data_IF_935984378553
#
_entry.id   IF_935984378553
#
_cell.length_a   1.000
_cell.length_b   1.000
_cell.length_c   1.000
_cell.angle_alpha   90.00
_cell.angle_beta   90.00
_cell.angle_gamma   90.00
#
_symmetry.space_group_name_H-M   'P 1'
#
loop_
_entity.id
_entity.type
_entity.pdbx_description
1 polymer ?
#
# COMPACT_ATOMS: atom_id res chain seq x y z
N UNK A 1 -21.34 27.52 -16.86
CA UNK A 1 -20.27 26.82 -16.16
C UNK A 1 -20.41 25.64 -15.72
N UNK A 2 -19.96 24.86 -16.58
CA UNK A 2 -20.40 23.22 -16.47
C UNK A 2 -19.38 22.52 -15.94
N UNK A 3 -18.79 22.44 -14.34
CA UNK A 3 -18.58 21.47 -13.36
C UNK A 3 -19.46 20.14 -13.81
N UNK A 4 -18.34 19.27 -15.11
CA UNK A 4 -18.36 17.42 -15.06
C UNK A 4 -17.71 16.81 -13.95
N UNK A 5 -18.29 16.24 -13.20
CA UNK A 5 -17.74 15.13 -12.05
C UNK A 5 -16.87 14.32 -12.79
N UNK A 6 -15.65 15.11 -11.92
CA UNK A 6 -14.32 13.80 -12.17
C UNK A 6 -14.45 12.32 -11.70
N UNK A 7 -15.40 12.15 -11.48
CA UNK A 7 -15.66 10.50 -11.16
C UNK A 7 -16.12 9.83 -11.92
N UNK A 8 -16.84 10.31 -13.06
CA UNK A 8 -17.25 9.70 -14.61
C UNK A 8 -15.24 9.25 -15.22
N UNK A 9 -14.58 9.69 -15.10
CA UNK A 9 -13.55 9.48 -15.25
C UNK A 9 -12.45 8.40 -14.77
N UNK A 10 -12.66 8.52 -13.28
CA UNK A 10 -12.21 7.22 -12.48
C UNK A 10 -12.75 5.94 -12.86
N UNK A 11 -13.76 5.33 -13.29
CA UNK A 11 -14.25 4.19 -13.78
C UNK A 11 -14.15 4.08 -14.77
N UNK A 12 -13.90 4.74 -15.94
CA UNK A 12 -13.34 4.24 -17.39
C UNK A 12 -12.46 3.56 -17.58
N UNK A 13 -11.19 3.58 -16.82
CA UNK A 13 -9.93 2.73 -16.97
C UNK A 13 -10.04 1.52 -16.63
N UNK A 14 -11.25 0.95 -15.38
CA UNK A 14 -11.28 -0.20 -14.81
C UNK A 14 -12.24 -1.50 -15.39
N UNK A 15 -12.83 -1.03 -16.60
CA UNK A 15 -13.52 -1.90 -17.30
C UNK A 15 -13.71 -2.78 -18.24
N UNK A 16 -11.90 -2.26 -18.93
CA UNK A 16 -11.07 -3.23 -19.45
C UNK A 16 -10.71 -4.65 -19.06
N UNK A 17 -11.34 -5.30 -18.36
CA UNK A 17 -10.80 -6.37 -18.18
C UNK A 17 -12.33 -7.75 -17.20
N UNK A 18 -13.65 -7.19 -17.18
CA UNK A 18 -14.97 -7.60 -16.64
C UNK A 18 -14.84 -8.09 -15.54
N UNK A 19 -13.69 -7.90 -14.88
CA UNK A 19 -13.66 -8.32 -13.65
C UNK A 19 -14.32 -7.22 -12.55
N UNK A 20 -15.13 -7.90 -11.27
CA UNK A 20 -15.85 -6.67 -10.30
C UNK A 20 -14.96 -6.04 -9.28
N UNK A 21 -14.57 -5.19 -8.86
CA UNK A 21 -13.72 -4.15 -8.48
C UNK A 21 -14.19 -4.91 -6.93
N UNK A 22 -15.59 -4.76 -6.19
CA UNK A 22 -15.87 -6.44 -5.57
C UNK A 22 -14.60 -7.52 -5.31
N UNK A 23 -14.61 -8.47 -6.37
CA UNK A 23 -13.55 -9.43 -6.00
C UNK A 23 -12.37 -9.26 -6.03
N UNK A 24 -11.51 -7.47 -6.60
CA UNK A 24 -9.83 -7.19 -6.49
C UNK A 24 -10.40 -6.65 -4.77
N UNK A 25 -11.18 -5.98 -4.33
CA UNK A 25 -11.08 -5.61 -2.95
C UNK A 25 -11.28 -6.92 -2.08
N UNK A 26 -12.58 -7.76 -2.69
CA UNK A 26 -12.41 -9.06 -1.55
C UNK A 26 -10.97 -9.31 -1.28
N UNK A 27 -10.34 -9.97 -2.44
CA UNK A 27 -8.87 -10.33 -2.32
C UNK A 27 -8.22 -9.48 -1.62
N UNK A 28 -8.02 -8.37 -1.78
CA UNK A 28 -7.10 -7.61 -1.00
C UNK A 28 -7.25 -7.84 0.63
N UNK A 29 -8.43 -7.57 0.95
CA UNK A 29 -9.03 -7.99 2.56
C UNK A 29 -8.72 -9.27 2.91
N UNK A 30 -8.51 -9.95 2.46
CA UNK A 30 -7.72 -11.33 3.21
C UNK A 30 -6.47 -10.70 3.54
N UNK A 31 -5.57 -9.95 3.37
CA UNK A 31 -4.86 -9.20 4.26
C UNK A 31 -4.97 -8.69 5.28
N UNK A 32 -4.35 -8.96 6.39
CA UNK A 32 -4.71 -8.87 7.68
C UNK A 32 -4.35 -7.13 8.13
N UNK A 33 -5.48 -6.43 8.47
CA UNK A 33 -5.46 -4.93 8.78
C UNK A 33 -5.80 -4.22 7.86
N UNK A 34 -6.17 -4.99 6.34
CA UNK A 34 -6.98 -4.33 5.34
C UNK A 34 -8.26 -4.26 5.49
N UNK A 35 -8.93 -3.44 5.31
CA UNK A 35 -10.30 -2.87 4.75
C UNK A 35 -10.96 -2.37 3.64
N UNK A 36 -12.06 -3.00 4.24
CA UNK A 36 -13.00 -2.28 2.81
C UNK A 36 -12.28 -0.69 2.06
N UNK A 37 -12.13 0.24 3.07
CA UNK A 37 -11.77 1.46 2.67
C UNK A 37 -10.29 1.54 2.38
N UNK A 38 -9.25 0.60 3.24
CA UNK A 38 -8.05 0.92 2.58
C UNK A 38 -8.43 -0.14 1.30
N UNK A 39 -8.94 -1.31 0.84
CA UNK A 39 -8.30 -1.99 -0.16
C UNK A 39 -9.30 -0.91 -1.87
N UNK A 40 -10.38 -0.33 -1.31
CA UNK A 40 -11.22 0.54 -2.02
C UNK A 40 -10.10 1.87 -2.26
N UNK A 41 -9.57 1.94 -1.39
CA UNK A 41 -8.52 3.15 -2.00
C UNK A 41 -6.94 3.13 -2.54
N UNK A 42 -6.50 1.78 -2.33
CA UNK A 42 -5.93 0.98 -2.91
C UNK A 42 -5.92 1.31 -4.47
N UNK A 43 -7.28 0.07 -4.90
CA UNK A 43 -8.10 -0.28 -5.97
C UNK A 43 -7.93 0.91 -6.86
N UNK A 44 -8.50 2.46 -6.57
CA UNK A 44 -9.22 3.47 -6.89
C UNK A 44 -7.66 4.41 -7.46
N UNK A 45 -6.83 4.04 -6.24
CA UNK A 45 -5.07 5.16 -6.59
C UNK A 45 -4.37 4.57 -7.70
N UNK A 46 -4.14 2.98 -7.95
CA UNK A 46 -3.62 2.45 -8.62
C UNK A 46 -4.27 2.00 -10.09
N UNK A 47 -5.77 1.97 -10.13
CA UNK A 47 -6.17 1.85 -11.25
C UNK A 47 -5.61 0.51 -12.45
N UNK A 48 -4.48 0.54 -12.64
CA UNK A 48 -3.62 -1.14 -13.17
C UNK A 48 -2.91 -1.54 -12.32
N UNK A 49 -2.82 -2.18 -11.45
CA UNK A 49 -1.67 -3.28 -11.02
C UNK A 49 -0.25 -3.52 -12.11
N UNK A 50 -0.46 -3.47 -13.60
CA UNK A 50 0.50 -3.59 -14.58
C UNK A 50 1.14 -2.48 -15.11
N UNK A 51 0.95 -1.70 -14.54
CA UNK A 51 1.57 -0.10 -14.67
C UNK A 51 3.13 0.02 -13.84
N UNK A 52 2.93 -0.81 -12.61
CA UNK A 52 4.41 -0.99 -12.25
C UNK A 52 5.00 -2.07 -12.40
N UNK A 53 6.65 -2.06 -12.91
CA UNK A 53 7.89 -2.97 -13.05
C UNK A 53 7.77 -3.95 -12.10
N UNK A 54 7.72 -3.27 -10.79
CA UNK A 54 7.78 -3.97 -9.63
C UNK A 54 6.75 -3.81 -7.95
N UNK A 55 6.48 -4.58 -7.76
CA UNK A 55 6.06 -4.45 -6.91
C UNK A 55 6.41 -3.81 -5.44
N UNK A 56 7.74 -2.90 -5.42
CA UNK A 56 8.39 -2.16 -4.63
C UNK A 56 8.13 -0.79 -5.10
N UNK A 57 8.11 -0.72 -6.51
CA UNK A 57 7.74 0.84 -6.98
C UNK A 57 6.40 1.53 -6.31
N UNK A 58 5.34 0.50 -5.78
CA UNK A 58 4.16 1.11 -5.41
C UNK A 58 4.35 1.77 -4.30
N UNK A 59 5.61 1.35 -3.17
CA UNK A 59 5.80 2.18 -1.82
C UNK A 59 6.28 3.25 -2.33
N UNK A 60 6.82 3.34 -3.36
CA UNK A 60 7.54 5.22 -3.84
C UNK A 60 6.85 5.96 -4.25
N UNK A 61 5.79 4.82 -4.49
CA UNK A 61 4.25 5.69 -5.61
C UNK A 61 3.48 6.18 -4.15
N UNK A 62 3.03 5.38 -3.57
CA UNK A 62 2.24 5.95 -2.24
C UNK A 62 3.50 6.85 -1.12
N UNK A 63 4.40 7.54 -1.66
CA UNK A 63 5.43 7.99 -0.76
C UNK A 63 5.48 7.64 0.33
N UNK A 64 5.62 6.65 0.38
CA UNK A 64 6.56 5.43 1.60
C UNK A 64 7.86 5.52 1.70
N UNK A 65 8.36 5.67 0.60
CA UNK A 65 9.70 5.77 0.65
C UNK A 65 10.73 6.88 1.30
N UNK A 66 11.90 6.60 2.02
CA UNK A 66 12.44 8.00 2.50
C UNK A 66 13.13 8.83 1.27
N UNK A 67 12.76 10.03 1.26
CA UNK A 67 13.44 11.35 0.47
C UNK A 67 15.10 10.81 0.54
N UNK A 68 15.58 10.25 -0.86
CA UNK A 68 17.24 10.36 -0.89
C UNK A 68 17.65 11.91 -1.38
N UNK A 69 18.41 12.19 -0.50
CA UNK A 69 19.02 13.66 -1.69
C UNK A 69 20.91 13.24 -1.63
N UNK A 70 21.33 12.75 -2.41
CA UNK A 70 22.42 12.30 -2.87
C UNK A 70 23.05 13.70 -3.53
N UNK A 71 24.27 13.98 -2.91
CA UNK A 71 24.64 15.26 -3.72
C UNK A 71 26.20 14.91 -3.16
N UNK A 72 26.74 13.60 -4.69
CA UNK A 72 28.21 13.86 -5.10
C UNK A 72 28.65 13.19 -3.38
N UNK A 73 28.81 13.47 -2.97
CA UNK A 73 29.83 12.52 -1.66
C UNK A 73 28.68 12.20 -0.54
N UNK A 74 27.79 12.58 -0.32
CA UNK A 74 26.85 12.39 0.83
C UNK A 74 25.47 11.27 0.06
N UNK A 75 25.19 10.14 0.21
CA UNK A 75 23.54 9.51 0.40
C UNK A 75 23.16 9.84 1.97
N UNK A 76 22.40 10.97 2.02
CA UNK A 76 21.77 11.22 3.82
C UNK A 76 19.95 10.63 3.22
N UNK A 77 19.36 9.85 3.62
CA UNK A 77 17.78 8.91 4.03
C UNK A 77 17.43 10.29 4.77
N UNK A 78 16.84 10.90 4.39
CA UNK A 78 15.56 11.95 5.41
C UNK A 78 14.18 10.93 5.37
N UNK A 79 13.21 12.38 5.73
CA UNK A 79 11.77 11.80 6.07
C UNK A 79 11.25 11.19 4.99
N UNK A 80 9.96 10.74 4.60
CA UNK A 80 9.37 9.61 3.72
C UNK A 80 9.03 10.97 2.21
N UNK A 81 8.74 10.79 1.51
CA UNK A 81 8.67 12.02 0.42
C UNK A 81 7.63 12.47 0.49
N UNK A 82 6.41 11.76 0.55
CA UNK A 82 5.37 12.00 0.69
C UNK A 82 4.58 12.87 -0.63
N UNK A 83 5.01 12.65 -1.65
CA UNK A 83 5.10 12.87 -3.12
C UNK A 83 3.62 12.11 -4.03
N UNK A 84 3.59 11.03 -3.17
CA UNK A 84 2.05 10.29 -3.16
C UNK A 84 1.06 10.82 -2.73
N UNK A 85 -0.38 9.78 -2.92
CA UNK A 85 -1.57 10.22 -2.57
C UNK A 85 -1.46 10.25 -1.47
N UNK A 86 -1.88 11.42 -0.22
CA UNK A 86 -1.99 11.18 0.91
C UNK A 86 -2.85 10.27 1.17
N UNK A 87 -3.87 10.12 0.67
CA UNK A 87 -5.10 8.98 1.14
C UNK A 87 -4.12 7.39 1.36
N UNK A 88 -4.16 7.49 0.10
CA UNK A 88 -3.43 6.04 0.03
C UNK A 88 -2.45 5.51 1.28
N UNK A 89 -1.68 7.13 1.10
CA UNK A 89 -0.35 6.93 2.48
C UNK A 89 -1.09 6.47 3.46
N UNK A 90 -2.54 7.05 4.05
CA UNK A 90 -3.05 6.96 5.24
C UNK A 90 -3.40 5.80 5.73
N UNK A 91 -4.32 5.46 4.36
CA UNK A 91 -5.13 3.95 4.35
C UNK A 91 -4.19 2.64 4.76
N UNK A 92 -2.78 2.52 4.10
CA UNK A 92 -2.02 1.68 4.37
C UNK A 92 -1.58 1.80 5.58
N UNK A 93 -0.84 3.46 6.24
CA UNK A 93 -0.10 3.23 7.35
C UNK A 93 -1.80 2.81 8.78
N UNK A 94 -2.69 2.91 8.56
CA UNK A 94 -3.57 2.72 9.27
C UNK A 94 -4.00 0.98 9.28
N UNK A 95 -3.30 0.73 7.92
CA UNK A 95 -3.18 -0.93 8.01
C UNK A 95 -2.19 -1.72 8.92
N UNK A 96 -1.19 -0.74 8.32
CA UNK A 96 0.03 -1.35 9.08
C UNK A 96 -0.30 -1.13 10.59
N UNK A 97 -0.94 -0.20 10.58
CA UNK A 97 -0.97 0.10 12.76
C UNK A 97 -2.37 -0.90 13.18
N UNK A 98 -3.00 -1.49 12.18
CA UNK A 98 -3.95 -2.14 13.16
C UNK A 98 -3.37 -3.78 13.08
N UNK A 99 -2.41 -3.98 11.92
CA UNK A 99 -1.44 -5.40 11.72
C UNK A 99 -0.69 -5.57 12.80
N UNK A 100 0.17 -4.61 13.38
CA UNK A 100 0.96 -4.27 14.19
C UNK A 100 0.37 -4.20 15.88
N UNK A 101 -0.68 -3.72 16.07
CA UNK A 101 -1.53 -3.63 17.33
C UNK A 101 -2.96 -4.65 18.12
N UNK A 102 -3.44 -4.48 16.55
CA UNK A 102 -4.79 -5.35 16.63
C UNK A 102 -4.68 -6.58 16.70
N UNK A 103 -3.97 -6.86 15.57
CA UNK A 103 -4.03 -8.78 15.22
C UNK A 103 -3.41 -9.35 16.15
N UNK A 104 -4.21 -10.24 16.56
CA UNK A 104 -3.22 -11.73 17.92
C UNK A 104 -3.63 -12.83 17.13
N UNK A 105 -3.39 -13.08 15.49
CA UNK A 105 -3.12 -14.16 14.88
C UNK A 105 -1.71 -13.80 14.21
N UNK A 106 -0.56 -14.35 14.54
CA UNK A 106 1.02 -14.21 13.97
C UNK A 106 0.67 -14.12 12.39
N UNK A 107 1.30 -13.40 12.39
CA UNK A 107 2.04 -13.73 10.56
C UNK A 107 2.94 -12.91 10.27
N UNK A 108 4.13 -13.67 8.77
CA UNK A 108 5.37 -13.43 8.75
C UNK A 108 5.84 -11.83 8.79
N UNK A 109 4.35 -11.19 8.38
CA UNK A 109 4.62 -9.64 8.01
C UNK A 109 4.63 -8.83 9.93
N UNK A 110 3.71 -9.42 10.26
CA UNK A 110 3.74 -8.88 11.35
C UNK A 110 5.19 -8.83 12.27
N UNK A 111 5.78 -10.83 12.98
CA UNK A 111 6.83 -10.72 13.15
C UNK A 111 7.92 -9.68 12.64
N UNK A 112 7.91 -9.24 11.30
CA UNK A 112 8.97 -8.85 10.98
C UNK A 112 9.09 -7.63 11.30
N UNK A 113 7.34 -6.72 11.49
CA UNK A 113 7.21 -5.20 11.77
C UNK A 113 7.60 -5.17 13.14
N UNK A 114 7.57 -6.21 13.97
CA UNK A 114 7.93 -6.11 15.60
C UNK A 114 9.23 -6.01 15.90
N UNK A 115 9.76 -6.78 15.21
CA UNK A 115 11.44 -6.70 14.87
C UNK A 115 11.63 -5.21 14.51
N UNK A 116 11.16 -4.24 13.62
CA UNK A 116 11.38 -3.27 13.12
C UNK A 116 11.10 -2.52 13.94
N UNK A 117 10.00 -2.48 14.91
CA UNK A 117 9.63 -1.76 16.06
C UNK A 117 10.68 -1.74 17.40
N UNK A 118 11.68 -3.07 17.67
CA UNK A 118 12.06 -3.05 18.54
C UNK A 118 13.60 -2.11 17.76
N UNK A 119 14.01 -2.58 16.98
CA UNK A 119 15.26 -1.83 16.60
C UNK A 119 15.40 -0.48 15.78
N UNK A 120 14.32 0.13 15.37
CA UNK A 120 13.98 1.34 14.55
C UNK A 120 13.01 2.37 15.62
N UNK A 121 12.28 1.89 16.13
CA UNK A 121 11.16 2.29 16.95
C UNK A 121 10.01 2.74 16.27
N UNK A 122 8.60 2.99 17.10
CA UNK A 122 7.47 2.36 15.98
C UNK A 122 7.05 2.99 15.15
N UNK A 123 7.11 3.91 15.43
CA UNK A 123 6.54 5.03 14.20
C UNK A 123 7.24 4.27 12.79
N UNK A 124 9.06 4.14 12.94
CA UNK A 124 9.79 4.19 11.64
C UNK A 124 8.87 2.37 11.14
N UNK A 125 8.84 1.98 12.11
CA UNK A 125 8.33 0.44 11.55
C UNK A 125 6.82 0.14 11.11
N UNK A 126 5.73 1.26 11.74
CA UNK A 126 4.43 1.38 11.14
C UNK A 126 5.10 1.91 9.71
N UNK A 127 5.44 2.58 8.95
CA UNK A 127 5.93 3.02 8.03
C UNK A 127 6.87 1.94 6.70
N UNK A 128 7.86 1.27 7.91
CA UNK A 128 8.15 0.03 6.86
C UNK A 128 7.07 -0.75 6.48
N UNK A 129 6.35 -1.41 7.73
CA UNK A 129 5.32 -2.34 7.26
C UNK A 129 4.49 -1.92 6.10
N UNK A 130 3.96 -0.37 6.29
CA UNK A 130 2.77 0.07 4.81
C UNK A 130 3.64 0.27 3.83
N UNK A 131 5.10 -0.02 3.42
CA UNK A 131 5.67 0.20 2.15
C UNK A 131 5.58 -1.36 1.85
N UNK A 132 5.93 -2.33 2.88
CA UNK A 132 6.05 -3.66 2.26
C UNK A 132 4.34 -4.49 1.90
N UNK A 133 3.15 -3.81 3.08
CA UNK A 133 1.59 -4.01 2.72
C UNK A 133 1.56 -3.32 1.38
N UNK A 134 2.00 -2.23 0.79
CA UNK A 134 1.34 -1.56 -0.62
C UNK A 134 1.93 -2.96 -2.20
N UNK A 135 3.39 -3.26 -1.57
CA UNK A 135 3.97 -4.25 -2.50
C UNK A 135 3.68 -5.56 -2.14
N UNK A 136 2.83 -5.82 -1.22
CA UNK A 136 2.16 -7.42 -0.76
C UNK A 136 0.64 -7.08 -1.71
N UNK A 137 -0.32 -6.16 -1.78
CA UNK A 137 -0.91 -5.85 -1.99
C UNK A 137 -0.98 -6.23 -3.33
N UNK A 138 -0.22 -5.20 -3.96
CA UNK A 138 0.19 -5.16 -5.58
C UNK A 138 0.63 -6.52 -5.97
N UNK A 139 1.25 -7.53 -5.29
CA UNK A 139 1.49 -8.69 -6.26
C UNK A 139 0.40 -9.38 -6.02
N UNK A 140 -0.57 -9.56 -4.95
CA UNK A 140 -1.69 -9.99 -4.64
C UNK A 140 -2.95 -10.06 -5.89
N UNK A 141 -2.33 -8.86 -6.45
CA UNK A 141 -3.73 -8.36 -7.44
C UNK A 141 -3.24 -9.16 -8.99
N UNK A 142 -1.84 -8.71 -8.91
CA UNK A 142 -1.19 -9.11 -10.21
C UNK A 142 -1.04 -10.70 -10.31
N UNK A 143 -0.75 -11.25 -9.32
CA UNK A 143 -1.25 -12.84 -9.17
C UNK A 143 -2.70 -13.45 -9.19
N UNK A 144 -3.73 -13.03 -8.92
CA UNK A 144 -4.85 -13.28 -8.20
C UNK A 144 -4.95 -14.30 -7.34
N UNK A 145 -3.73 -14.50 -6.23
CA UNK A 145 -3.86 -14.78 -5.19
C UNK A 145 -4.08 -14.34 -3.87
N UNK A 146 -4.43 -14.94 -3.03
CA UNK A 146 -5.26 -14.84 -1.84
C UNK A 146 -3.53 -14.17 -0.86
N UNK A 147 -3.85 -14.12 0.33
CA UNK A 147 -2.55 -13.96 1.78
C UNK A 147 -2.82 -15.42 2.64
N UNK A 148 -1.84 -15.99 2.41
CA UNK A 148 -1.31 -16.22 2.93
C UNK A 148 -0.53 -16.22 4.13
N UNK A 149 -0.74 -17.18 5.38
CA UNK A 149 -0.71 -16.55 6.77
C UNK A 149 1.02 -17.31 7.24
N UNK A 150 1.57 -17.64 6.45
CA UNK A 150 2.77 -18.29 6.77
C UNK A 150 4.01 -18.00 7.60
#
# INVERSE_FOLDING_TARGET
MQTGPLSSFLYHGMVARDVPLECICARLMTVPGVGPITALTYTLSIEDPRRFARSDDVGAYAGLVPRRSQSGERDTQGHISKAGDPMLRRSLYEAANILLTRLKRPCALQTWGRKMAEAKGPRRAKVAVARKLAALLHSLWLNETEFRWV
#
